data_IF_906241999510
#
_entry.id   IF_906241999510
#
_cell.length_a   1.000
_cell.length_b   1.000
_cell.length_c   1.000
_cell.angle_alpha   90.00
_cell.angle_beta   90.00
_cell.angle_gamma   90.00
#
_symmetry.space_group_name_H-M   'P 1'
#
loop_
_entity.id
_entity.type
_entity.pdbx_description
1 polymer ?
#
# COMPACT_ATOMS: atom_id res chain seq x y z
N UNK A 1 -1.41 -49.54 -13.93
CA UNK A 1 -0.11 -48.86 -14.61
C UNK A 1 -0.46 -48.62 -15.80
N UNK A 2 -1.62 -49.21 -17.01
CA UNK A 2 -1.31 -49.34 -18.10
C UNK A 2 -2.09 -48.62 -19.27
N UNK A 3 -2.28 -47.36 -18.81
CA UNK A 3 -2.65 -46.25 -19.83
C UNK A 3 -2.11 -45.35 -20.70
N UNK A 4 -0.84 -45.49 -20.53
CA UNK A 4 0.03 -43.88 -20.94
C UNK A 4 1.08 -44.78 -22.15
N UNK A 5 1.30 -45.73 -22.11
CA UNK A 5 2.45 -47.04 -23.00
C UNK A 5 1.89 -46.50 -24.76
N UNK A 6 0.48 -46.58 -24.85
CA UNK A 6 0.27 -46.24 -26.37
C UNK A 6 -0.09 -44.78 -26.80
N UNK A 7 0.23 -43.98 -25.92
CA UNK A 7 0.34 -42.42 -26.14
C UNK A 7 2.00 -41.95 -26.58
N UNK A 8 2.39 -42.60 -25.56
CA UNK A 8 3.74 -42.45 -25.79
C UNK A 8 4.74 -42.67 -27.28
N UNK A 9 3.71 -44.06 -27.34
CA UNK A 9 4.24 -44.65 -28.75
C UNK A 9 4.13 -43.59 -29.87
N UNK A 10 2.63 -43.44 -30.05
CA UNK A 10 2.40 -42.89 -30.59
C UNK A 10 2.46 -41.30 -31.48
N UNK A 11 3.06 -40.92 -30.11
CA UNK A 11 3.50 -39.46 -29.93
C UNK A 11 5.48 -39.76 -30.05
N UNK A 12 6.31 -40.67 -30.14
CA UNK A 12 7.69 -41.00 -30.02
C UNK A 12 7.97 -39.80 -28.96
N UNK A 13 7.83 -39.66 -27.97
CA UNK A 13 7.91 -39.00 -26.69
C UNK A 13 7.84 -40.37 -25.13
N UNK A 14 8.92 -39.95 -25.06
CA UNK A 14 9.22 -40.46 -23.19
C UNK A 14 8.85 -40.01 -22.41
N UNK A 15 7.37 -40.03 -21.67
CA UNK A 15 7.36 -39.09 -20.61
C UNK A 15 8.21 -39.92 -18.62
N UNK A 16 8.53 -39.15 -18.11
CA UNK A 16 9.30 -40.02 -17.18
C UNK A 16 7.63 -39.09 -16.07
N UNK A 17 7.25 -39.76 -15.27
CA UNK A 17 6.60 -39.27 -14.16
C UNK A 17 7.19 -38.92 -12.85
N UNK A 18 7.37 -37.29 -13.17
CA UNK A 18 8.43 -36.96 -12.11
C UNK A 18 7.21 -37.24 -10.61
N UNK A 19 7.72 -37.94 -9.95
CA UNK A 19 6.74 -37.71 -8.36
C UNK A 19 7.52 -36.51 -7.93
N UNK A 20 6.46 -35.49 -7.39
CA UNK A 20 6.27 -34.13 -7.00
C UNK A 20 7.04 -34.22 -5.43
N UNK A 21 7.78 -33.49 -5.83
CA UNK A 21 8.60 -33.01 -4.73
C UNK A 21 8.02 -32.46 -3.64
N UNK A 22 7.97 -32.96 -2.45
CA UNK A 22 6.92 -32.60 -1.25
C UNK A 22 6.84 -31.43 -1.13
N UNK A 23 6.29 -30.57 -1.21
CA UNK A 23 5.59 -28.98 -0.90
C UNK A 23 6.55 -28.81 0.22
N UNK A 24 7.53 -28.46 0.16
CA UNK A 24 8.39 -27.64 1.32
C UNK A 24 7.37 -26.64 2.18
N UNK A 25 6.44 -27.14 3.49
CA UNK A 25 5.80 -26.86 3.92
C UNK A 25 6.56 -25.40 4.83
N UNK A 26 6.71 -24.33 3.74
CA UNK A 26 7.18 -22.56 5.01
C UNK A 26 6.39 -22.98 6.04
N UNK A 27 7.13 -22.94 7.23
CA UNK A 27 7.05 -23.16 8.49
C UNK A 27 6.49 -21.39 8.62
N UNK A 28 5.18 -20.78 9.04
CA UNK A 28 5.30 -19.67 9.58
C UNK A 28 6.07 -19.28 10.52
N UNK A 29 7.30 -18.19 9.93
CA UNK A 29 8.10 -17.66 10.85
C UNK A 29 6.82 -16.67 12.22
N UNK A 30 7.34 -17.23 13.16
CA UNK A 30 6.62 -16.45 14.16
C UNK A 30 7.66 -14.89 13.77
N UNK A 31 6.59 -14.06 13.67
CA UNK A 31 7.11 -12.88 13.46
C UNK A 31 6.86 -12.29 14.86
N UNK A 32 8.26 -12.27 15.77
CA UNK A 32 8.76 -11.43 16.81
C UNK A 32 8.16 -10.23 16.61
N UNK A 33 7.22 -9.83 17.10
CA UNK A 33 6.76 -8.38 17.31
C UNK A 33 5.95 -8.08 15.59
N UNK A 34 4.49 -7.79 15.78
CA UNK A 34 3.84 -7.03 15.03
C UNK A 34 4.75 -5.41 15.17
N UNK A 35 5.17 -4.97 14.33
CA UNK A 35 5.55 -3.58 13.95
C UNK A 35 4.79 -3.27 12.86
N UNK A 36 4.00 -2.43 13.17
CA UNK A 36 3.01 -1.78 11.84
C UNK A 36 3.70 -1.19 11.42
N UNK A 37 5.12 -0.62 11.54
CA UNK A 37 5.65 0.12 10.52
C UNK A 37 6.63 -0.63 9.41
N UNK A 38 6.94 -1.94 9.82
CA UNK A 38 7.49 -2.88 8.61
C UNK A 38 6.37 -3.67 8.03
N UNK A 39 4.98 -3.72 8.11
CA UNK A 39 4.39 -3.95 7.43
C UNK A 39 3.86 -3.03 6.35
N UNK A 40 3.57 -1.98 7.14
CA UNK A 40 3.98 -0.76 5.86
C UNK A 40 5.05 -0.46 4.90
N UNK A 41 6.06 -0.60 5.27
CA UNK A 41 7.06 -0.49 4.53
C UNK A 41 7.17 -1.40 3.54
N UNK A 42 6.69 -2.95 4.09
CA UNK A 42 6.87 -4.12 3.12
C UNK A 42 5.40 -3.76 2.25
N UNK A 43 4.80 -3.44 2.39
CA UNK A 43 3.28 -3.15 1.50
C UNK A 43 3.69 -2.27 0.98
N UNK A 44 4.22 -1.24 1.09
CA UNK A 44 4.68 0.00 0.21
C UNK A 44 5.69 -0.55 -0.75
N UNK A 45 6.65 -1.05 -0.32
CA UNK A 45 7.41 -1.71 -1.37
C UNK A 45 7.11 -2.66 -2.34
N UNK A 46 6.44 -3.50 -1.91
CA UNK A 46 5.27 -4.87 -2.72
C UNK A 46 4.59 -3.74 -3.80
N UNK A 47 3.68 -2.78 -3.79
CA UNK A 47 2.62 -1.35 -4.76
C UNK A 47 3.98 -1.28 -5.51
N UNK A 48 5.03 -0.31 -4.98
CA UNK A 48 5.97 -0.10 -6.14
C UNK A 48 6.81 -1.01 -7.16
N UNK A 49 7.17 -2.08 -6.28
CA UNK A 49 7.89 -3.17 -7.12
C UNK A 49 6.43 -3.59 -8.17
N UNK A 50 5.32 -4.06 -8.26
CA UNK A 50 4.08 -4.01 -9.08
C UNK A 50 3.85 -2.69 -10.16
N UNK A 51 4.14 -1.52 -9.58
CA UNK A 51 4.09 -0.34 -10.51
C UNK A 51 5.03 -0.52 -11.74
N UNK A 52 6.14 -1.16 -10.70
CA UNK A 52 7.37 -0.98 -11.80
C UNK A 52 7.03 -2.12 -13.17
N UNK A 53 7.07 -3.03 -12.47
CA UNK A 53 7.21 -4.42 -13.51
C UNK A 53 5.18 -4.30 -13.96
N UNK A 54 4.36 -3.61 -13.85
CA UNK A 54 3.55 -2.83 -14.40
C UNK A 54 4.02 -1.77 -15.74
N UNK A 55 4.67 -1.10 -14.94
CA UNK A 55 5.16 -0.20 -16.44
C UNK A 55 5.80 -0.91 -17.58
N UNK A 56 6.55 -2.01 -17.31
CA UNK A 56 7.71 -2.60 -18.10
C UNK A 56 6.58 -3.57 -18.69
N UNK A 57 5.63 -4.35 -18.54
CA UNK A 57 4.81 -5.00 -18.96
C UNK A 57 3.98 -4.11 -20.28
N UNK A 58 3.33 -2.98 -19.39
CA UNK A 58 2.72 -1.88 -20.33
C UNK A 58 3.81 -1.69 -21.63
N UNK A 59 4.89 -1.67 -21.64
CA UNK A 59 5.70 -0.89 -22.65
C UNK A 59 5.65 -2.59 -23.66
N UNK A 60 5.84 -3.64 -22.74
CA UNK A 60 6.04 -4.49 -24.11
C UNK A 60 4.93 -5.00 -24.67
N UNK A 61 3.60 -4.99 -23.58
CA UNK A 61 2.25 -5.25 -24.92
C UNK A 61 2.23 -4.29 -25.44
N UNK A 62 3.04 -2.71 -25.47
CA UNK A 62 2.26 -1.87 -26.36
C UNK A 62 3.45 -1.90 -27.62
N UNK A 63 4.56 -2.76 -27.27
CA UNK A 63 5.00 -2.92 -28.81
C UNK A 63 4.66 -4.57 -29.04
N UNK A 64 3.97 -4.90 -28.69
CA UNK A 64 2.78 -6.44 -29.04
C UNK A 64 1.72 -5.88 -29.87
N UNK A 65 1.03 -4.85 -29.25
CA UNK A 65 -0.11 -4.16 -30.20
C UNK A 65 0.13 -2.98 -30.90
N UNK A 66 1.20 -3.04 -31.18
CA UNK A 66 2.20 -2.01 -32.68
C UNK A 66 2.41 -3.12 -33.57
N UNK A 67 2.94 -4.30 -33.00
CA UNK A 67 3.46 -5.38 -34.31
C UNK A 67 2.01 -6.06 -34.93
N UNK A 68 1.37 -6.29 -34.13
CA UNK A 68 -0.29 -6.77 -34.60
C UNK A 68 -1.12 -6.01 -34.88
N UNK A 69 -1.67 -5.26 -34.62
CA UNK A 69 -2.21 -4.23 -35.16
C UNK A 69 -3.67 -4.39 -34.75
N UNK A 70 -3.89 -5.17 -33.94
CA UNK A 70 -5.53 -6.33 -33.55
C UNK A 70 -5.61 -5.50 -32.69
N UNK A 71 -7.25 -4.77 -32.41
CA UNK A 71 -8.40 -4.33 -31.67
C UNK A 71 -8.26 -4.69 -30.77
N UNK A 72 -8.45 -5.74 -30.36
CA UNK A 72 -8.49 -6.65 -29.04
C UNK A 72 -6.81 -6.55 -28.44
N UNK A 73 -5.68 -6.09 -28.64
CA UNK A 73 -5.02 -6.02 -28.02
C UNK A 73 -4.49 -4.88 -27.49
N UNK A 74 -5.33 -3.82 -27.84
CA UNK A 74 -5.55 -2.50 -27.71
C UNK A 74 -6.60 -2.51 -26.31
N UNK A 75 -7.23 -3.66 -26.36
CA UNK A 75 -8.20 -3.31 -25.08
C UNK A 75 -7.96 -4.20 -24.08
N UNK A 76 -7.05 -5.43 -24.26
CA UNK A 76 -6.29 -5.59 -23.18
C UNK A 76 -5.07 -5.04 -22.07
N UNK A 77 -4.56 -4.21 -23.16
CA UNK A 77 -3.42 -2.98 -22.88
C UNK A 77 -4.23 -1.98 -22.08
N UNK A 78 -5.19 -1.75 -22.52
CA UNK A 78 -5.78 -0.98 -21.65
C UNK A 78 -6.70 -1.58 -20.33
N UNK A 79 -6.91 -2.65 -20.37
CA UNK A 79 -7.14 -3.17 -18.89
C UNK A 79 -5.80 -3.04 -18.42
N UNK A 80 -4.92 -3.70 -18.76
CA UNK A 80 -3.81 -3.36 -18.02
C UNK A 80 -3.33 -2.19 -17.28
N UNK A 81 -3.25 -1.12 -18.10
CA UNK A 81 -3.26 0.06 -17.90
C UNK A 81 -4.21 0.35 -16.46
N UNK A 82 -5.26 -0.09 -16.75
CA UNK A 82 -6.13 -0.10 -15.59
C UNK A 82 -5.63 -0.38 -14.34
N UNK A 83 -5.50 -1.83 -14.58
CA UNK A 83 -4.98 -2.59 -13.38
C UNK A 83 -4.15 -1.85 -12.25
N UNK A 84 -3.00 -0.91 -13.54
CA UNK A 84 -1.64 -0.38 -12.82
C UNK A 84 -1.63 0.85 -12.20
N UNK A 85 -2.74 1.64 -12.64
CA UNK A 85 -3.79 2.84 -11.97
C UNK A 85 -4.59 2.20 -10.29
N UNK A 86 -5.05 1.93 -10.76
CA UNK A 86 -5.71 1.08 -9.70
C UNK A 86 -4.59 0.49 -8.59
N UNK A 87 -3.76 -0.16 -8.60
CA UNK A 87 -2.25 -0.42 -8.01
C UNK A 87 -1.70 1.11 -7.85
N UNK A 88 -1.57 2.12 -8.26
CA UNK A 88 -1.06 2.88 -7.66
C UNK A 88 -2.10 3.74 -6.91
N UNK A 89 -3.48 3.53 -7.09
CA UNK A 89 -4.42 4.20 -6.23
C UNK A 89 -4.41 3.35 -4.65
N UNK A 90 -4.48 2.84 -4.69
CA UNK A 90 -3.95 1.56 -3.35
C UNK A 90 -2.64 2.59 -2.39
N UNK A 91 -1.56 2.44 -3.12
CA UNK A 91 -0.65 2.96 -2.64
C UNK A 91 -0.76 4.15 -1.70
N UNK A 92 -1.54 5.36 -2.65
CA UNK A 92 -1.80 6.89 -1.89
C UNK A 92 -2.86 6.20 -0.69
N UNK A 93 -3.56 5.37 -0.91
CA UNK A 93 -4.33 5.15 -0.06
C UNK A 93 -3.73 4.26 1.12
N UNK A 94 -2.67 3.38 0.81
CA UNK A 94 -1.85 2.86 1.57
C UNK A 94 -1.24 3.86 2.57
N UNK A 95 -0.68 5.15 2.16
CA UNK A 95 -0.14 5.99 2.56
C UNK A 95 -1.15 7.18 3.75
N UNK A 96 -2.18 7.31 2.78
CA UNK A 96 -3.48 7.76 3.49
C UNK A 96 -3.93 7.31 4.89
N UNK A 97 -3.98 5.72 4.95
CA UNK A 97 -4.01 4.87 6.04
C UNK A 97 -3.01 5.22 7.52
N UNK A 98 -2.12 5.03 6.36
CA UNK A 98 -0.43 5.65 7.49
C UNK A 98 -0.45 6.38 8.44
N UNK A 99 -0.94 7.89 7.70
CA UNK A 99 -1.31 9.27 8.36
C UNK A 99 -2.31 9.10 9.04
N UNK A 100 -3.70 8.25 8.82
CA UNK A 100 -4.83 8.31 9.60
C UNK A 100 -4.71 7.66 10.75
N UNK A 101 -3.62 6.63 10.99
CA UNK A 101 -3.68 6.00 12.10
C UNK A 101 -2.37 6.37 13.03
N UNK A 102 -1.37 7.77 12.78
CA UNK A 102 -0.80 8.49 13.03
C UNK A 102 -1.23 9.25 13.99
N UNK A 103 -2.65 9.78 13.19
CA UNK A 103 -3.25 10.85 14.08
C UNK A 103 -3.97 10.41 15.07
N UNK A 104 -3.58 10.79 16.12
CA UNK A 104 -4.11 10.90 17.40
C UNK A 104 -5.87 11.03 17.21
N UNK A 105 -6.40 10.05 17.54
CA UNK A 105 -7.85 9.57 17.96
C UNK A 105 -8.14 10.58 19.27
N UNK A 106 -7.89 11.90 19.12
CA UNK A 106 -8.16 12.96 20.38
C UNK A 106 -6.88 13.90 19.96
N UNK A 107 -7.41 14.48 18.62
CA UNK A 107 -7.34 15.95 18.55
C UNK A 107 -8.97 16.56 19.18
N UNK A 108 -8.89 16.31 20.67
CA UNK A 108 -10.06 17.63 21.47
C UNK A 108 -9.39 19.05 20.94
N UNK A 109 -10.52 19.82 21.17
CA UNK A 109 -10.00 21.31 20.82
C UNK A 109 -8.81 21.86 21.75
N UNK A 110 -7.70 22.13 21.26
CA UNK A 110 -6.63 23.08 21.61
C UNK A 110 -6.91 24.63 21.79
N UNK A 111 -7.75 24.48 22.65
CA UNK A 111 -8.08 26.34 22.86
C UNK A 111 -7.05 26.45 23.45
N UNK A 112 -6.01 27.18 22.04
CA UNK A 112 -4.76 28.11 22.82
C UNK A 112 -5.44 29.62 22.89
N UNK A 113 -6.16 29.96 24.67
CA UNK A 113 -6.24 30.91 25.07
C UNK A 113 -4.67 31.94 25.24
N UNK A 114 -4.08 32.69 24.13
CA UNK A 114 -3.70 33.19 24.24
C UNK A 114 -4.19 34.66 24.43
N UNK A 115 -4.43 34.64 25.67
CA UNK A 115 -4.39 36.06 25.99
C UNK A 115 -3.78 37.38 26.13
N UNK A 116 -3.02 37.10 24.60
CA UNK A 116 -2.19 39.18 24.32
C UNK A 116 -3.08 39.95 24.87
N UNK A 117 -2.67 40.15 26.13
CA UNK A 117 -3.58 41.86 26.93
C UNK A 117 -2.98 42.44 26.38
N UNK A 118 -3.16 43.66 25.12
CA UNK A 118 -3.30 44.30 24.85
C UNK A 118 -3.64 46.06 25.46
N UNK A 119 -2.81 46.41 26.50
CA UNK A 119 -3.15 47.28 27.22
C UNK A 119 -1.26 47.98 27.87
N UNK A 120 -1.95 48.81 28.53
CA UNK A 120 -0.94 50.06 29.42
C UNK A 120 -0.41 48.94 30.48
N UNK A 121 0.61 48.85 31.01
CA UNK A 121 0.96 48.20 32.38
C UNK A 121 0.21 48.43 33.54
N UNK A 122 -0.70 49.56 33.40
CA UNK A 122 -1.12 50.21 34.78
C UNK A 122 -2.52 49.58 34.63
N UNK A 123 -3.07 48.89 33.29
CA UNK A 123 -4.84 48.28 33.26
C UNK A 123 -4.39 47.04 33.84
N UNK A 124 -3.00 46.69 33.29
CA UNK A 124 -2.92 44.94 33.83
C UNK A 124 -2.70 44.64 35.58
N UNK A 125 -2.23 45.89 35.83
CA UNK A 125 -2.05 45.82 37.50
C UNK A 125 -3.91 45.90 38.24
N UNK A 126 -4.43 47.02 37.62
CA UNK A 126 -5.34 47.19 38.02
C UNK A 126 -6.59 46.05 38.35
N UNK A 127 -6.38 45.23 36.85
CA UNK A 127 -7.27 44.03 36.97
C UNK A 127 -6.52 42.57 37.91
N UNK A 128 -4.91 42.64 38.01
CA UNK A 128 -4.66 42.28 39.32
C UNK A 128 -5.43 42.37 40.78
N UNK A 129 -5.63 43.57 41.23
CA UNK A 129 -5.83 44.22 41.83
C UNK A 129 -6.97 43.94 42.46
N UNK A 130 -7.66 43.89 41.14
CA UNK A 130 -9.78 44.04 41.31
C UNK A 130 -10.02 42.19 41.24
N UNK A 131 -8.81 41.63 40.70
CA UNK A 131 -9.05 39.78 40.56
C UNK A 131 -8.50 39.08 42.23
N UNK A 132 -7.80 40.01 42.81
CA UNK A 132 -7.33 39.83 44.59
C UNK A 132 -8.35 40.07 45.33
N UNK A 133 -9.13 41.44 45.18
CA UNK A 133 -10.17 42.10 45.73
C UNK A 133 -11.54 41.11 46.09
N UNK A 134 -11.52 40.49 45.31
CA UNK A 134 -12.71 39.54 44.98
C UNK A 134 -12.99 38.23 45.53
N UNK A 135 -11.37 38.10 46.17
CA UNK A 135 -11.23 36.41 46.81
C UNK A 135 -11.40 37.48 48.15
N UNK A 136 -12.46 37.78 48.65
CA UNK A 136 -12.46 37.82 50.30
C UNK A 136 -14.12 37.61 50.80
#
# INVERSE_FOLDING_TARGET
MENFDELEKAMDVKTEIVKETKSVKVKPVKNEGDDPQKDYEYSRAQLYNLVEKGQEAINGILDVCQDSQHPRAYEVAGQLIKSVADTTDKLIDLQKKMVDLEKPTGSGPKTVNNSVFIGSTADLQKIIKQGNINKK
#
